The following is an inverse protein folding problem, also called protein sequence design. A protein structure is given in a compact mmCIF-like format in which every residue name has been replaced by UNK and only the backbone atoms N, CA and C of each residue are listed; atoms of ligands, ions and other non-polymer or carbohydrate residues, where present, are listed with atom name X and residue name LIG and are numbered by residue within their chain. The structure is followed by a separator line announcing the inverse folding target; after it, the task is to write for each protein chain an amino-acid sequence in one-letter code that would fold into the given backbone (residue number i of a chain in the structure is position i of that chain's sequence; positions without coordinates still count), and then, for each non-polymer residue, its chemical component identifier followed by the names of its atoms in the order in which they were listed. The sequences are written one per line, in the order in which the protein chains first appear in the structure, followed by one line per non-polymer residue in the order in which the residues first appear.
data_IF_428648084409
#
_entry.id   IF_428648084409
#
_cell.length_a   1.000
_cell.length_b   1.000
_cell.length_c   1.000
_cell.angle_alpha   90.00
_cell.angle_beta   90.00
_cell.angle_gamma   90.00
#
_symmetry.space_group_name_H-M   'P 1'
#
loop_
_entity.id
_entity.type
_entity.pdbx_description
1 polymer ?
#
# COMPACT_ATOMS: atom_id res chain seq x y z
N UNK A 1 55.48 -24.89 23.80
CA UNK A 1 54.96 -24.99 22.78
C UNK A 1 53.71 -25.04 22.41
N UNK A 2 53.01 -26.26 22.81
CA UNK A 2 51.73 -26.49 22.15
C UNK A 2 50.71 -26.02 22.32
N UNK A 3 51.17 -25.48 23.54
CA UNK A 3 49.65 -24.65 24.44
C UNK A 3 49.63 -23.29 24.07
N UNK A 4 50.68 -22.94 23.54
CA UNK A 4 50.15 -21.69 22.87
C UNK A 4 49.74 -21.60 21.47
N UNK A 5 49.81 -22.57 20.67
CA UNK A 5 49.16 -22.71 19.66
C UNK A 5 48.05 -23.51 19.48
N UNK A 6 47.20 -23.67 20.67
CA UNK A 6 45.96 -23.87 20.89
C UNK A 6 45.57 -22.32 21.53
N UNK A 7 46.08 -21.48 22.10
CA UNK A 7 45.54 -20.18 22.67
C UNK A 7 45.11 -19.65 21.21
N UNK A 8 46.41 -19.51 20.50
CA UNK A 8 45.98 -18.69 19.10
C UNK A 8 44.91 -18.56 18.47
N UNK A 9 44.67 -20.37 18.10
CA UNK A 9 43.16 -20.74 17.31
C UNK A 9 42.04 -20.57 17.72
N UNK A 10 41.83 -20.63 19.09
CA UNK A 10 40.55 -20.23 19.81
C UNK A 10 40.42 -18.62 19.56
N UNK A 11 41.32 -17.67 19.60
CA UNK A 11 41.00 -16.24 19.24
C UNK A 11 40.69 -16.23 17.96
N UNK A 12 41.13 -17.00 17.11
CA UNK A 12 40.65 -17.02 15.86
C UNK A 12 39.34 -17.29 15.39
N UNK A 13 38.51 -17.95 16.56
CA UNK A 13 37.20 -18.54 16.19
C UNK A 13 36.48 -17.57 16.86
N UNK A 14 37.07 -16.03 17.52
CA UNK A 14 35.96 -15.51 18.18
C UNK A 14 35.94 -13.82 17.06
N UNK A 15 36.12 -13.69 15.88
CA UNK A 15 35.56 -12.78 15.20
C UNK A 15 34.19 -12.45 14.97
N UNK A 16 33.90 -11.35 15.70
CA UNK A 16 32.55 -10.81 15.50
C UNK A 16 31.97 -11.00 14.00
N UNK A 17 31.08 -11.44 13.71
CA UNK A 17 30.75 -11.59 12.12
C UNK A 17 30.11 -9.79 12.13
N UNK A 18 31.38 -9.07 11.35
CA UNK A 18 30.80 -7.99 11.03
C UNK A 18 29.60 -8.01 9.85
N UNK A 19 28.22 -8.34 10.67
CA UNK A 19 26.93 -7.89 10.21
C UNK A 19 27.29 -6.47 9.30
N UNK A 20 27.47 -6.38 7.99
CA UNK A 20 27.52 -5.39 7.25
C UNK A 20 25.84 -4.64 7.87
N UNK A 21 25.73 -3.28 8.84
CA UNK A 21 24.55 -2.83 9.00
C UNK A 21 23.80 -2.55 7.22
N UNK A 22 22.98 -3.37 6.67
CA UNK A 22 22.49 -2.52 5.64
C UNK A 22 22.13 -1.13 6.36
N UNK A 23 22.46 0.11 5.42
CA UNK A 23 21.43 1.26 5.73
C UNK A 23 20.17 1.14 5.17
N UNK A 24 18.87 1.00 5.92
CA UNK A 24 17.72 0.93 5.76
C UNK A 24 17.55 1.77 3.98
N UNK A 25 16.83 1.34 2.88
CA UNK A 25 17.10 1.89 2.22
C UNK A 25 15.63 2.84 2.52
N UNK A 26 16.00 3.63 1.32
CA UNK A 26 14.87 5.27 1.57
C UNK A 26 13.03 4.43 0.90
N UNK A 27 12.27 4.62 1.70
CA UNK A 27 10.95 4.21 1.58
C UNK A 27 11.10 4.54 -0.15
N UNK A 28 10.46 3.14 -0.59
CA UNK A 28 9.64 3.22 -2.22
C UNK A 28 8.98 4.26 -2.26
N UNK A 29 8.29 5.50 -3.33
CA UNK A 29 7.27 6.26 -3.78
C UNK A 29 6.61 5.56 -4.76
N UNK A 30 5.44 5.05 -4.41
CA UNK A 30 4.58 4.71 -5.01
C UNK A 30 3.09 4.94 -5.39
N UNK A 31 2.32 5.26 -6.57
CA UNK A 31 1.14 5.56 -7.12
C UNK A 31 0.60 4.24 -7.43
N UNK A 32 -0.64 3.51 -6.45
CA UNK A 32 -0.93 2.72 -7.23
C UNK A 32 -2.77 2.39 -8.25
N UNK A 33 -2.42 2.03 -9.11
CA UNK A 33 -3.68 2.07 -10.13
C UNK A 33 -4.44 0.76 -10.62
N UNK A 34 -5.86 1.18 -10.24
CA UNK A 34 -6.18 -0.22 -10.04
C UNK A 34 -7.78 0.01 -10.76
N UNK A 35 -8.25 -0.53 -10.91
CA UNK A 35 -9.87 -0.76 -11.85
C UNK A 35 -10.65 -1.80 -10.71
N UNK A 36 -10.77 -1.56 -9.58
CA UNK A 36 -10.98 -2.22 -8.21
C UNK A 36 -12.89 -1.81 -8.34
N UNK A 37 -13.71 -3.21 -7.52
CA UNK A 37 -14.57 -2.96 -8.06
C UNK A 37 -15.45 -4.40 -8.52
N UNK A 38 -14.21 -5.55 -9.25
CA UNK A 38 -15.10 -6.73 -9.85
C UNK A 38 -14.79 -7.95 -8.98
N UNK A 39 -13.61 -8.15 -9.39
CA UNK A 39 -12.79 -9.04 -8.27
C UNK A 39 -11.68 -8.42 -7.07
N UNK A 40 -11.47 -9.18 -6.31
CA UNK A 40 -10.74 -9.44 -5.33
C UNK A 40 -9.65 -9.19 -5.07
N UNK A 41 -8.92 -8.99 -6.01
CA UNK A 41 -7.31 -9.29 -6.38
C UNK A 41 -7.03 -7.56 -6.25
N UNK A 42 -7.58 -6.77 -6.47
CA UNK A 42 -7.34 -5.11 -6.18
C UNK A 42 -7.56 -4.61 -4.74
N UNK A 43 -8.34 -4.97 -4.09
CA UNK A 43 -8.15 -4.69 -2.42
C UNK A 43 -7.33 -5.76 -1.34
N UNK A 44 -7.07 -6.88 -2.34
CA UNK A 44 -6.05 -7.53 -1.70
C UNK A 44 -4.65 -6.91 -1.91
N UNK A 45 -4.16 -6.30 -3.10
CA UNK A 45 -2.68 -5.69 -3.48
C UNK A 45 -2.77 -4.34 -2.86
N UNK A 46 -4.03 -4.06 -2.40
CA UNK A 46 -4.36 -2.69 -1.18
C UNK A 46 -3.81 -2.87 -0.07
N UNK A 47 -4.32 -4.14 0.95
CA UNK A 47 -4.21 -4.63 1.61
C UNK A 47 -2.62 -4.35 2.26
N UNK A 48 -2.05 -5.30 0.94
CA UNK A 48 -0.34 -5.31 0.84
C UNK A 48 0.32 -3.80 0.76
N UNK A 49 0.19 -3.39 0.17
CA UNK A 49 0.47 -1.89 -0.17
C UNK A 49 0.55 -1.44 1.83
N UNK A 50 -0.71 -1.09 1.65
CA UNK A 50 -1.03 -0.77 3.69
C UNK A 50 -0.18 -1.52 4.52
N UNK A 51 -0.05 -2.58 4.52
CA UNK A 51 1.41 -3.34 5.07
C UNK A 51 2.47 -2.91 4.70
N UNK A 52 3.23 -2.82 3.69
CA UNK A 52 4.40 -2.37 3.18
C UNK A 52 4.57 -0.16 3.72
N UNK A 53 3.34 0.45 3.86
CA UNK A 53 3.35 1.68 4.58
C UNK A 53 3.71 1.01 6.29
N UNK A 54 2.91 0.51 6.65
CA UNK A 54 3.22 0.30 7.84
C UNK A 54 4.64 -0.34 8.38
N UNK A 55 4.96 -1.02 7.85
CA UNK A 55 6.41 -1.63 7.81
C UNK A 55 8.27 -0.28 7.23
N UNK A 56 7.22 0.72 6.91
CA UNK A 56 8.01 2.01 5.85
C UNK A 56 9.22 1.52 4.72
N UNK A 57 8.30 0.38 4.33
CA UNK A 57 9.09 -0.08 2.80
C UNK A 57 8.87 0.88 1.79
N UNK A 58 7.59 1.61 1.80
CA UNK A 58 7.19 2.48 0.58
C UNK A 58 6.21 3.71 1.40
N UNK A 59 6.16 4.89 0.33
CA UNK A 59 5.48 5.77 0.41
C UNK A 59 4.10 6.03 -0.37
N UNK A 60 2.78 5.59 -0.01
CA UNK A 60 2.12 5.53 -0.79
C UNK A 60 1.64 6.99 -1.04
N UNK A 61 1.89 7.60 -2.30
CA UNK A 61 1.44 8.57 -3.03
C UNK A 61 0.17 8.85 -3.13
N UNK A 62 -0.69 8.15 -3.64
CA UNK A 62 -1.94 8.33 -3.98
C UNK A 62 -2.50 6.78 -4.77
N UNK A 63 -3.96 6.86 -4.71
CA UNK A 63 -4.56 5.72 -5.56
C UNK A 63 -4.99 6.06 -6.42
N UNK A 64 -5.50 5.50 -7.43
CA UNK A 64 -5.81 6.55 -9.10
C UNK A 64 -7.06 4.38 -9.07
N UNK A 65 -8.33 5.03 -9.58
CA UNK A 65 -9.27 4.01 -9.93
C UNK A 65 -9.18 4.44 -11.60
N UNK A 66 -9.35 3.57 -12.22
CA UNK A 66 -8.87 3.37 -14.06
C UNK A 66 -10.09 3.07 -14.61
N UNK A 67 -11.63 3.16 -13.35
CA UNK A 67 -12.25 3.08 -13.65
C UNK A 67 -13.43 4.61 -13.54
N UNK A 68 -14.37 4.57 -14.49
CA UNK A 68 -15.26 5.74 -14.73
C UNK A 68 -16.76 5.22 -14.12
N UNK A 69 -16.60 4.96 -12.52
CA UNK A 69 -17.77 4.50 -11.63
C UNK A 69 -17.49 5.53 -10.34
N UNK A 70 -18.79 5.58 -9.58
CA UNK A 70 -18.49 6.36 -8.42
C UNK A 70 -18.56 5.57 -7.03
N UNK A 71 -18.59 3.97 -7.76
CA UNK A 71 -18.18 2.95 -6.58
C UNK A 71 -16.59 2.86 -5.77
N UNK A 72 -15.90 2.77 -7.57
CA UNK A 72 -14.68 2.27 -7.42
C UNK A 72 -14.36 3.48 -6.37
N UNK A 73 -14.11 4.75 -6.56
CA UNK A 73 -12.80 5.30 -5.64
C UNK A 73 -13.56 5.79 -4.31
N UNK A 74 -14.73 5.61 -4.09
CA UNK A 74 -15.36 5.58 -2.68
C UNK A 74 -14.79 4.06 -1.81
N UNK A 75 -15.18 3.30 -2.57
CA UNK A 75 -14.30 1.90 -2.27
C UNK A 75 -12.98 2.31 -1.41
N UNK A 76 -12.38 2.35 -2.05
CA UNK A 76 -10.93 3.03 -2.18
C UNK A 76 -10.69 3.81 -0.80
N UNK A 77 -11.53 5.09 -1.19
CA UNK A 77 -11.83 6.03 0.33
C UNK A 77 -12.10 5.34 1.97
N UNK A 78 -13.14 4.53 1.43
CA UNK A 78 -13.29 3.54 2.65
C UNK A 78 -12.49 2.68 3.29
N UNK A 79 -11.45 1.89 2.24
CA UNK A 79 -10.10 1.20 2.42
C UNK A 79 -9.59 2.08 3.48
N UNK A 80 -9.05 3.31 2.60
CA UNK A 80 -7.78 4.21 3.25
C UNK A 80 -8.67 4.48 4.66
N UNK A 81 -9.54 4.61 4.74
CA UNK A 81 -10.01 5.31 6.35
C UNK A 81 -10.01 4.56 6.96
N UNK A 82 -10.30 2.88 6.51
CA UNK A 82 -10.25 1.73 7.72
C UNK A 82 -8.74 1.30 8.16
N UNK A 83 -7.89 1.88 6.97
CA UNK A 83 -6.44 1.16 7.20
C UNK A 83 -6.01 2.64 8.36
N UNK A 84 -6.43 3.81 8.41
CA UNK A 84 -5.75 4.53 9.27
C UNK A 84 -4.93 5.98 8.09
N UNK A 85 -5.24 5.46 7.12
CA UNK A 85 -4.67 6.12 5.82
C UNK A 85 -5.59 7.13 5.16
N UNK A 86 -6.51 8.45 6.21
CA UNK A 86 -7.51 8.48 5.35
C UNK A 86 -7.51 9.98 4.15
N UNK A 87 -5.72 10.33 4.75
CA UNK A 87 -5.46 11.43 4.05
C UNK A 87 -4.72 10.88 2.70
N UNK A 88 -4.55 9.67 2.10
CA UNK A 88 -4.07 9.42 1.26
C UNK A 88 -4.75 9.91 -0.30
N UNK A 89 -4.46 10.14 -1.08
CA UNK A 89 -5.33 11.21 -2.51
C UNK A 89 -5.95 9.80 -3.03
N UNK A 90 -7.30 10.44 -3.59
CA UNK A 90 -7.83 9.25 -4.29
C UNK A 90 -8.61 10.37 -5.68
N UNK A 91 -7.48 9.43 -6.59
CA UNK A 91 -8.02 10.12 -8.36
C UNK A 91 -9.03 9.54 -8.94
N UNK A 92 -9.58 9.43 -9.85
CA UNK A 92 -11.02 8.60 -10.82
C UNK A 92 -10.47 8.96 -12.45
N UNK A 93 -10.56 8.05 -13.09
CA UNK A 93 -10.39 8.36 -14.65
C UNK A 93 -12.16 8.94 -14.58
N UNK A 94 -12.36 9.98 -15.72
CA UNK A 94 -13.53 10.22 -16.10
C UNK A 94 -13.94 10.54 -17.53
N UNK A 95 -13.51 9.43 -18.32
CA UNK A 95 -13.86 9.44 -19.73
C UNK A 95 -15.12 8.28 -20.15
N UNK A 96 -15.61 7.97 -19.29
CA UNK A 96 -16.86 7.12 -19.76
C UNK A 96 -16.68 5.85 -20.60
N UNK A 97 -15.15 5.70 -20.89
CA UNK A 97 -15.06 4.43 -21.43
C UNK A 97 -15.13 3.04 -21.03
N UNK A 98 -14.75 3.16 -19.48
CA UNK A 98 -14.29 1.58 -18.76
C UNK A 98 -15.84 1.00 -18.45
N UNK A 99 -15.82 0.11 -18.85
CA UNK A 99 -17.11 -0.90 -17.88
C UNK A 99 -17.42 -0.95 -16.71
N UNK A 100 -18.75 -0.31 -16.53
CA UNK A 100 -19.50 -0.26 -15.12
C UNK A 100 -20.21 -1.70 -14.93
N UNK A 101 -18.80 -2.19 -14.13
CA UNK A 101 -18.81 -3.28 -13.16
C UNK A 101 -18.25 -3.32 -12.00
N UNK A 102 -19.29 -2.97 -10.92
CA UNK A 102 -18.62 -2.52 -9.84
C UNK A 102 -19.37 -3.12 -8.58
N UNK A 103 -19.45 -4.54 -8.74
CA UNK A 103 -20.18 -5.69 -8.20
C UNK A 103 -19.78 -5.65 -6.55
N UNK A 104 -18.76 -5.98 -5.78
CA UNK A 104 -18.51 -5.92 -4.55
C UNK A 104 -18.66 -4.25 -4.27
N UNK A 105 -17.99 -3.18 -4.62
CA UNK A 105 -17.50 -1.94 -5.00
C UNK A 105 -18.83 -1.00 -3.94
N UNK A 106 -20.10 -1.71 -5.55
CA UNK A 106 -21.19 -0.72 -5.08
C UNK A 106 -22.00 -1.54 -3.74
N UNK A 107 -22.12 -3.07 -3.22
CA UNK A 107 -22.69 -3.25 -2.58
C UNK A 107 -22.67 -3.16 -1.16
N UNK A 108 -20.95 -3.33 -1.00
CA UNK A 108 -20.47 -2.26 0.61
C UNK A 108 -20.61 -1.02 0.58
N UNK A 109 -20.10 -0.10 -0.42
CA UNK A 109 -20.57 1.42 -0.42
C UNK A 109 -22.26 1.55 -0.23
N UNK A 110 -23.48 1.29 -0.57
CA UNK A 110 -24.32 1.24 -0.21
C UNK A 110 -24.88 0.55 1.30
N UNK A 111 -24.37 -0.42 1.89
CA UNK A 111 -24.18 -0.95 2.57
C UNK A 111 -24.47 0.06 3.87
N UNK A 112 -23.24 1.22 4.31
CA UNK A 112 -23.30 2.51 5.07
C UNK A 112 -22.93 2.00 5.97
N UNK A 113 -22.18 0.45 6.47
CA UNK A 113 -21.33 0.19 7.45
C UNK A 113 -19.96 0.90 7.57
N UNK A 114 -19.35 1.74 6.49
CA UNK A 114 -18.35 2.02 6.83
C UNK A 114 -17.95 3.13 6.32
N UNK A 115 -16.90 4.19 6.97
CA UNK A 115 -17.05 5.38 6.99
C UNK A 115 -15.90 5.62 5.95
N UNK A 116 -16.32 6.77 5.74
CA UNK A 116 -15.87 7.71 4.07
C UNK A 116 -15.21 8.89 4.92
N UNK A 117 -13.84 9.32 4.53
CA UNK A 117 -13.00 10.49 5.01
C UNK A 117 -13.35 11.58 3.83
N UNK A 118 -13.54 11.39 2.71
CA UNK A 118 -13.91 12.11 1.44
C UNK A 118 -15.30 12.25 0.89
N UNK A 119 -16.08 13.73 0.39
CA UNK A 119 -17.17 13.68 -0.66
C UNK A 119 -16.85 13.41 -2.10
N UNK A 120 -17.75 13.11 -2.41
CA UNK A 120 -17.35 11.99 -4.55
C UNK A 120 -16.89 13.43 -5.36
N UNK A 121 -17.43 14.84 -4.69
CA UNK A 121 -16.64 15.62 -5.52
C UNK A 121 -15.32 16.02 -5.26
N UNK A 122 -14.84 15.57 -4.43
CA UNK A 122 -13.28 15.41 -3.48
C UNK A 122 -12.49 14.52 -4.11
N UNK A 123 -12.88 13.73 -5.38
CA UNK A 123 -12.39 12.78 -5.80
C UNK A 123 -12.18 12.85 -7.35
N UNK A 124 -10.85 12.75 -8.13
CA UNK A 124 -10.29 12.89 -9.20
C UNK A 124 -9.30 14.61 -9.38
N UNK A 125 -9.68 15.60 -8.34
CA UNK A 125 -8.88 16.53 -8.50
C UNK A 125 -7.89 16.49 -7.71
N UNK A 126 -7.66 15.46 -7.26
CA UNK A 126 -6.02 15.35 -6.30
C UNK A 126 -5.04 14.78 -6.31
N UNK A 127 -5.07 14.23 -7.96
CA UNK A 127 -3.92 13.93 -8.63
C UNK A 127 -3.79 14.51 -10.55
N UNK A 128 -4.46 15.10 -10.60
CA UNK A 128 -4.30 16.44 -11.86
C UNK A 128 -3.38 16.85 -11.80
#
# INVERSE_FOLDING_TARGET
MKKLLILAALAALCTPAIRAQQTPAAPLRVIFDSDMGNDVDDPLALDMLYKAVDRGEIILLGILSSKDTEFSPRYIDMMNTWYGYPEIPVGRVRDGVVLKRDDYARAVCESGLFPRSRRDRDYGDQIG
#
